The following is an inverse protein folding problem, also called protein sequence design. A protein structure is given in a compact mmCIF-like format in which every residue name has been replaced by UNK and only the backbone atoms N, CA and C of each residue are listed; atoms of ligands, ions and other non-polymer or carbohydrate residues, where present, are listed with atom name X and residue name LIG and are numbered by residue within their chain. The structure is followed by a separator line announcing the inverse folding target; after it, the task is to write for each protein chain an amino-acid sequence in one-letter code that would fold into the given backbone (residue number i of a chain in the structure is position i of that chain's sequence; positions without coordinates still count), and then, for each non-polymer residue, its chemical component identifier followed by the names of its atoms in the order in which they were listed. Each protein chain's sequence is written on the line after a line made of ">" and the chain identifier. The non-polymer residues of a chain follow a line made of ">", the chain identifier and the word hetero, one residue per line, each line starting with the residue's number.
data_IF_264594342013
#
_entry.id   IF_264594342013
#
_cell.length_a   1.000
_cell.length_b   1.000
_cell.length_c   1.000
_cell.angle_alpha   90.00
_cell.angle_beta   90.00
_cell.angle_gamma   90.00
#
_symmetry.space_group_name_H-M   'P 1'
#
loop_
_entity.id
_entity.type
_entity.pdbx_description
1 polymer ?
#
# COMPACT_ATOMS: atom_id res chain seq x y z
N UNK A 1 7.68 -17.13 10.16
CA UNK A 1 7.77 -17.10 8.79
C UNK A 1 8.48 -16.03 8.52
N UNK A 2 9.30 -15.78 7.16
CA UNK A 2 9.93 -14.73 6.79
C UNK A 2 9.03 -13.52 6.46
N UNK A 3 8.99 -12.34 6.96
CA UNK A 3 8.09 -11.01 6.79
C UNK A 3 8.48 -10.72 5.75
N UNK A 4 7.52 -11.11 4.85
CA UNK A 4 6.98 -10.07 3.39
C UNK A 4 6.55 -8.96 3.26
N UNK A 5 7.13 -7.75 2.37
CA UNK A 5 6.61 -6.97 2.34
C UNK A 5 5.64 -7.12 0.71
N UNK A 6 4.47 -6.94 0.54
CA UNK A 6 3.18 -7.17 -0.72
C UNK A 6 3.36 -5.36 -0.90
N UNK A 7 3.83 -5.06 -2.32
CA UNK A 7 3.06 -3.83 -3.15
C UNK A 7 2.01 -4.45 -4.03
N UNK A 8 0.80 -3.88 -3.34
CA UNK A 8 -0.19 -4.08 -4.12
C UNK A 8 -0.80 -2.46 -4.81
N UNK A 9 -0.04 -2.33 -5.71
CA UNK A 9 -0.32 -1.18 -6.42
C UNK A 9 -0.21 -0.63 -8.14
N UNK A 10 -0.68 0.12 -8.29
CA UNK A 10 -0.08 0.49 -10.05
C UNK A 10 1.18 0.49 -10.22
N UNK A 11 1.87 1.26 -9.21
CA UNK A 11 3.47 1.21 -9.26
C UNK A 11 4.07 0.39 -9.28
N UNK A 12 4.72 -0.53 -10.33
CA UNK A 12 6.19 -1.42 -9.56
C UNK A 12 6.92 -1.61 -8.50
N UNK A 13 7.53 -1.58 -7.93
CA UNK A 13 8.80 -1.31 -7.33
C UNK A 13 10.00 -1.05 -7.78
N UNK A 14 10.04 -1.57 -8.70
CA UNK A 14 11.20 -1.62 -9.75
C UNK A 14 11.00 0.26 -10.40
N UNK A 15 10.31 0.73 -10.32
CA UNK A 15 10.58 2.39 -10.29
C UNK A 15 10.16 3.34 -9.20
N UNK A 16 10.10 2.57 -7.62
CA UNK A 16 10.61 3.44 -6.94
C UNK A 16 11.45 4.04 -6.65
N UNK A 17 11.22 5.55 -6.11
CA UNK A 17 12.83 6.03 -5.24
C UNK A 17 13.48 4.96 -4.36
N UNK A 18 14.83 5.31 -4.47
CA UNK A 18 14.88 4.63 -2.95
C UNK A 18 14.56 5.21 -2.15
N UNK A 19 14.12 5.72 -1.67
CA UNK A 19 13.65 6.23 -0.50
C UNK A 19 12.27 5.67 0.01
N UNK A 20 11.99 5.35 -1.33
CA UNK A 20 10.49 4.50 -0.76
C UNK A 20 10.90 2.90 -0.79
N UNK A 21 11.67 2.87 -1.33
CA UNK A 21 12.15 1.20 -1.47
C UNK A 21 12.94 1.19 0.41
N UNK A 22 13.70 1.81 0.49
CA UNK A 22 14.35 1.57 1.90
C UNK A 22 13.51 1.57 3.09
N UNK A 23 12.26 2.94 3.25
CA UNK A 23 11.16 2.18 3.93
C UNK A 23 10.15 1.24 4.02
N UNK A 24 10.30 0.51 3.04
CA UNK A 24 9.80 -1.04 2.69
C UNK A 24 10.21 -1.93 3.48
N UNK A 25 11.52 -2.06 3.25
CA UNK A 25 12.63 -3.03 3.34
C UNK A 25 12.96 -2.72 4.57
N UNK A 26 12.79 -1.62 5.29
CA UNK A 26 12.54 -1.60 7.01
C UNK A 26 11.92 -2.45 8.11
N UNK A 27 10.68 -2.18 7.00
CA UNK A 27 9.24 -3.11 7.47
C UNK A 27 9.40 -4.28 7.07
N UNK A 28 9.64 -4.55 6.20
CA UNK A 28 9.58 -6.18 5.88
C UNK A 28 10.46 -6.23 4.50
N UNK A 29 10.82 -7.71 4.57
CA UNK A 29 11.83 -7.92 3.06
C UNK A 29 11.36 -9.92 2.79
N UNK A 30 11.28 -10.04 1.48
CA UNK A 30 11.83 -9.09 0.71
C UNK A 30 10.62 -8.15 0.13
N UNK A 31 10.72 -7.37 -0.90
CA UNK A 31 9.99 -6.38 -1.42
C UNK A 31 9.32 -7.97 -2.97
N UNK A 32 7.57 -8.08 -2.77
CA UNK A 32 6.89 -8.78 -3.76
C UNK A 32 5.89 -7.80 -4.52
N UNK A 33 5.87 -7.61 -6.08
CA UNK A 33 4.75 -6.90 -6.20
C UNK A 33 3.54 -7.74 -6.48
N UNK A 34 2.26 -7.42 -6.71
CA UNK A 34 1.12 -8.18 -7.21
C UNK A 34 0.42 -7.02 -7.74
N UNK A 35 0.05 -6.29 -9.33
CA UNK A 35 -0.27 -5.69 -9.56
C UNK A 35 -1.61 -5.07 -9.37
N UNK A 36 -1.88 -3.42 -9.25
CA UNK A 36 -3.44 -3.18 -8.60
C UNK A 36 -4.12 -3.64 -10.09
N UNK A 37 -5.37 -4.80 -9.81
CA UNK A 37 -6.18 -4.38 -11.07
C UNK A 37 -6.67 -3.54 -11.85
N UNK A 38 -6.43 -3.17 -12.92
CA UNK A 38 -7.92 -1.70 -13.91
C UNK A 38 -9.30 -2.45 -12.97
N UNK A 39 -9.93 -1.29 -12.61
CA UNK A 39 -11.21 -1.27 -11.95
C UNK A 39 -12.22 -0.49 -13.38
N UNK A 40 -13.02 -0.84 -14.14
CA UNK A 40 -13.82 0.08 -14.81
C UNK A 40 -14.82 0.90 -13.83
N UNK A 41 -14.81 2.03 -14.61
CA UNK A 41 -15.95 3.37 -13.87
C UNK A 41 -17.47 2.82 -13.61
N UNK A 42 -17.61 2.23 -14.55
CA UNK A 42 -19.15 1.37 -14.63
C UNK A 42 -19.09 0.04 -14.02
N UNK A 43 -17.97 -0.66 -12.88
CA UNK A 43 -18.11 -1.92 -12.31
C UNK A 43 -18.72 -1.94 -11.29
N UNK A 44 -19.73 -2.63 -10.63
CA UNK A 44 -20.48 -2.50 -9.25
C UNK A 44 -20.09 -2.97 -8.24
N UNK A 45 -20.70 -2.97 -6.86
CA UNK A 45 -20.18 -3.64 -5.69
C UNK A 45 -19.57 -5.14 -5.92
N UNK A 46 -20.66 -5.71 -6.47
CA UNK A 46 -20.74 -7.47 -7.01
C UNK A 46 -18.85 -7.68 -7.73
N UNK A 47 -18.54 -6.52 -9.01
CA UNK A 47 -16.98 -6.62 -9.60
C UNK A 47 -16.46 -6.22 -8.89
N UNK A 48 -16.64 -5.30 -7.98
CA UNK A 48 -15.34 -4.98 -6.76
C UNK A 48 -15.14 -6.08 -6.13
N UNK A 49 -15.90 -6.52 -5.34
CA UNK A 49 -15.78 -7.95 -4.49
C UNK A 49 -15.04 -8.89 -5.13
N UNK A 50 -15.60 -9.27 -6.66
CA UNK A 50 -14.82 -10.38 -7.28
C UNK A 50 -13.41 -10.13 -7.97
N UNK A 51 -13.37 -9.12 -8.14
CA UNK A 51 -11.25 -8.24 -7.93
C UNK A 51 -10.99 -8.36 -6.86
N UNK A 52 -11.55 -8.37 -5.74
CA UNK A 52 -10.51 -8.59 -4.43
C UNK A 52 -9.97 -10.09 -4.25
N UNK A 53 -11.42 -10.96 -4.51
CA UNK A 53 -11.37 -12.22 -4.39
C UNK A 53 -10.07 -12.98 -5.32
N UNK A 54 -10.11 -12.24 -6.71
CA UNK A 54 -9.28 -12.16 -7.66
C UNK A 54 -7.64 -12.47 -7.32
N UNK A 55 -7.70 -11.21 -6.80
CA UNK A 55 -6.65 -10.59 -5.84
C UNK A 55 -5.75 -11.51 -4.88
N UNK A 56 -6.84 -12.05 -3.78
CA UNK A 56 -6.68 -12.51 -2.61
C UNK A 56 -6.83 -14.11 -2.85
N UNK A 57 -6.46 -14.84 -4.03
CA UNK A 57 -5.96 -16.01 -4.78
C UNK A 57 -4.77 -15.83 -4.84
N UNK A 58 -4.14 -14.78 -5.14
CA UNK A 58 -2.68 -14.46 -5.92
C UNK A 58 -1.92 -13.93 -4.67
N UNK A 59 -3.03 -13.54 -3.29
CA UNK A 59 -1.39 -13.55 -2.61
C UNK A 59 -0.26 -14.52 -2.26
N UNK A 60 0.69 -13.43 -2.02
CA UNK A 60 2.11 -14.68 -1.33
C UNK A 60 1.96 -14.90 0.15
N UNK A 61 2.28 -15.97 0.43
CA UNK A 61 2.02 -16.35 1.91
C UNK A 61 3.33 -15.50 2.52
N UNK A 62 2.99 -15.33 4.00
CA UNK A 62 3.85 -14.34 4.85
C UNK A 62 4.01 -13.17 4.40
N UNK A 63 2.77 -12.53 3.99
CA UNK A 63 2.62 -10.84 3.85
C UNK A 63 2.40 -10.52 5.28
N UNK A 64 3.52 -9.54 5.73
CA UNK A 64 3.07 -9.04 6.93
C UNK A 64 2.77 -7.39 7.08
N UNK A 65 3.64 -6.91 5.81
CA UNK A 65 3.14 -5.74 5.64
C UNK A 65 2.46 -5.55 3.93
N UNK A 66 1.55 -4.78 3.62
CA UNK A 66 1.57 -4.32 2.16
C UNK A 66 1.25 -2.85 2.28
N UNK A 67 1.80 -2.19 1.20
CA UNK A 67 1.43 -1.21 0.32
C UNK A 67 -0.20 -1.92 -0.74
N UNK A 68 -0.95 -1.24 0.17
CA UNK A 68 -2.60 -0.96 -0.84
C UNK A 68 -2.90 0.31 -1.61
N UNK A 69 -2.79 0.46 -2.93
CA UNK A 69 -3.01 1.36 -3.55
C UNK A 69 -3.61 1.54 -4.90
N UNK A 70 -4.78 2.14 -4.87
CA UNK A 70 -5.54 1.93 -6.83
C UNK A 70 -6.57 2.71 -6.61
N UNK A 71 -7.53 1.92 -6.79
CA UNK A 71 -9.02 2.17 -6.75
C UNK A 71 -9.40 2.12 -5.11
N UNK A 72 -10.37 2.99 -5.08
CA UNK A 72 -10.64 3.61 -3.46
C UNK A 72 -11.18 2.25 -3.09
N UNK A 73 -12.62 1.58 -3.59
CA UNK A 73 -13.19 0.90 -3.41
C UNK A 73 -12.98 -0.54 -3.11
N UNK A 74 -11.63 -0.95 -4.57
CA UNK A 74 -11.06 -2.64 -4.35
C UNK A 74 -9.86 -2.25 -3.43
N UNK A 75 -9.37 -0.75 -3.29
CA UNK A 75 -8.32 -0.14 -2.12
C UNK A 75 -8.75 -1.22 -0.75
N UNK A 76 -10.50 -0.52 -0.10
CA UNK A 76 -10.97 -0.70 0.63
C UNK A 76 -10.84 -2.38 0.98
N UNK A 77 -11.46 -2.82 0.08
CA UNK A 77 -12.07 -4.70 0.09
C UNK A 77 -10.79 -5.50 0.30
N UNK A 78 -9.37 -4.88 -0.47
CA UNK A 78 -8.33 -5.64 -0.27
C UNK A 78 -7.54 -5.31 1.18
N UNK A 79 -8.00 -4.11 1.73
CA UNK A 79 -7.27 -3.87 3.08
C UNK A 79 -8.15 -4.56 4.05
N UNK A 80 -9.18 -4.94 3.96
CA UNK A 80 -10.38 -5.76 4.70
C UNK A 80 -9.73 -7.01 4.80
N UNK A 81 -9.53 -7.89 3.73
CA UNK A 81 -9.08 -9.42 3.36
C UNK A 81 -7.16 -9.69 4.23
N UNK A 82 -6.38 -8.23 3.19
CA UNK A 82 -5.03 -8.66 3.94
C UNK A 82 -4.56 -8.70 6.04
N UNK A 83 -5.59 -7.68 5.74
CA UNK A 83 -5.85 -7.46 7.98
C UNK A 83 -6.38 -8.46 8.45
N UNK A 84 -7.34 -9.12 7.62
CA UNK A 84 -7.85 -10.68 8.08
C UNK A 84 -6.51 -11.68 8.21
N UNK A 85 -5.98 -11.22 7.21
CA UNK A 85 -4.62 -12.57 7.28
C UNK A 85 -3.44 -11.65 8.39
N UNK A 86 -3.68 -10.79 9.11
CA UNK A 86 -2.89 -10.02 10.00
C UNK A 86 -1.61 -9.22 9.52
N UNK A 87 -2.05 -8.76 8.53
CA UNK A 87 -1.09 -8.06 7.23
C UNK A 87 -1.43 -6.26 7.88
N UNK A 88 -0.38 -5.66 8.21
CA UNK A 88 -0.41 -3.98 8.35
C UNK A 88 -0.23 -3.63 6.95
N UNK A 89 -1.93 -2.99 6.41
CA UNK A 89 -2.11 -2.08 5.16
C UNK A 89 -1.62 -0.92 5.62
N UNK A 90 -0.99 -0.46 3.74
CA UNK A 90 0.03 0.90 3.90
C UNK A 90 -0.51 1.68 2.86
N UNK A 91 -0.56 2.78 3.12
CA UNK A 91 -0.67 3.72 1.56
C UNK A 91 0.80 4.22 1.52
N UNK A 92 1.29 4.67 0.31
CA UNK A 92 1.86 5.76 0.22
C UNK A 92 1.75 7.28 -0.22
N UNK A 93 2.01 8.42 0.86
CA UNK A 93 2.14 9.38 1.03
C UNK A 93 3.15 10.32 -0.01
N UNK A 94 2.61 11.02 -1.21
CA UNK A 94 3.64 11.70 -1.63
C UNK A 94 3.15 13.50 -1.98
N UNK A 95 4.09 14.36 -1.58
CA UNK A 95 3.66 15.34 -2.03
C UNK A 95 3.25 15.61 -3.55
N UNK A 96 2.44 16.54 -4.16
CA UNK A 96 1.84 16.58 -5.32
C UNK A 96 2.49 18.15 -6.09
N UNK A 97 3.41 17.93 -6.63
CA UNK A 97 3.27 19.80 -7.81
C UNK A 97 3.06 19.20 -9.18
N UNK A 98 1.89 20.91 -9.65
CA UNK A 98 1.85 20.25 -10.51
C UNK A 98 2.37 22.07 -11.26
N UNK A 99 2.68 21.73 -12.34
CA UNK A 99 3.27 22.65 -12.90
C UNK A 99 2.13 22.45 -14.57
N UNK A 100 2.06 23.89 -14.90
CA UNK A 100 1.12 24.60 -16.29
C UNK A 100 1.92 24.57 -17.50
N UNK A 101 1.41 23.76 -18.24
CA UNK A 101 2.16 24.04 -19.50
C UNK A 101 1.32 25.01 -20.33
N UNK A 102 2.39 25.77 -21.29
CA UNK A 102 1.97 26.31 -22.45
C UNK A 102 0.67 26.45 -23.53
N UNK A 103 0.71 25.02 -23.77
CA UNK A 103 -0.94 24.29 -23.89
C UNK A 103 -1.85 24.18 -23.71
N UNK A 104 -1.72 24.93 -21.92
CA UNK A 104 -2.88 24.15 -21.39
C UNK A 104 -2.63 23.22 -20.49
N UNK A 105 -1.93 21.96 -20.96
CA UNK A 105 -1.59 20.73 -20.53
C UNK A 105 -0.98 20.96 -18.60
N UNK A 106 -1.04 20.07 -17.76
CA UNK A 106 -0.42 19.77 -16.63
C UNK A 106 0.44 19.00 -15.95
N UNK A 107 1.40 18.96 -15.57
CA UNK A 107 2.41 17.57 -15.31
C UNK A 107 2.08 17.98 -13.86
N UNK A 108 2.05 16.84 -13.56
CA UNK A 108 1.54 16.26 -11.90
C UNK A 108 3.23 15.55 -11.35
N UNK A 109 4.05 16.36 -10.78
CA UNK A 109 5.42 15.50 -10.45
C UNK A 109 5.05 15.48 -8.79
N UNK A 110 4.92 13.84 -8.28
CA UNK A 110 4.45 13.32 -6.77
C UNK A 110 6.23 12.76 -6.39
N UNK A 111 6.52 13.30 -5.46
CA UNK A 111 7.33 12.77 -4.35
C UNK A 111 7.38 12.31 -3.19
N UNK A 112 7.46 11.20 -2.63
CA UNK A 112 7.72 9.89 -1.70
C UNK A 112 7.69 10.76 -0.55
N UNK A 113 6.81 10.99 0.32
CA UNK A 113 6.68 11.64 1.85
C UNK A 113 7.20 9.91 2.80
N UNK A 114 6.29 9.24 2.66
CA UNK A 114 6.04 8.11 4.18
C UNK A 114 4.69 7.28 3.67
N UNK A 115 5.28 5.90 4.40
CA UNK A 115 3.88 5.39 4.32
C UNK A 115 3.01 5.68 5.71
N UNK A 116 1.97 5.60 5.12
CA UNK A 116 0.60 5.52 6.03
C UNK A 116 -0.06 4.46 6.29
N UNK A 117 -0.25 4.08 8.23
CA UNK A 117 -0.62 2.76 8.19
C UNK A 117 -2.41 3.30 7.78
N UNK A 118 -3.22 2.31 7.24
CA UNK A 118 -4.83 1.94 7.03
C UNK A 118 -4.98 1.87 8.92
N UNK A 119 -6.48 2.37 9.37
CA UNK A 119 -6.50 2.08 10.14
C UNK A 119 -7.21 0.61 10.48
N UNK A 120 -6.89 -0.14 11.69
CA UNK A 120 -7.41 -1.71 11.59
C UNK A 120 -8.57 -2.09 11.92
N UNK A 121 -9.31 -2.26 10.50
CA UNK A 121 -10.73 -2.50 10.35
C UNK A 121 -11.76 -3.85 10.70
N UNK A 122 -10.65 -4.58 10.75
CA UNK A 122 -11.27 -6.05 10.45
C UNK A 122 -10.94 -6.45 12.55
N UNK A 123 -11.78 -6.78 13.26
CA UNK A 123 -11.82 -7.39 14.30
C UNK A 123 -12.52 -6.05 15.78
N UNK A 124 -13.60 -6.47 16.73
CA UNK A 124 -14.28 -6.05 17.82
C UNK A 124 -13.29 -5.46 18.96
N UNK A 125 -12.21 -5.61 18.94
CA UNK A 125 -11.41 -5.53 20.36
C UNK A 125 -10.45 -4.13 20.05
N UNK A 126 -10.31 -3.49 19.02
CA UNK A 126 -9.65 -2.59 18.80
C UNK A 126 -8.25 -2.58 18.97
N UNK A 127 -7.43 -4.09 19.03
CA UNK A 127 -6.38 -4.13 19.20
C UNK A 127 -5.41 -4.54 18.05
N UNK A 128 -5.15 -3.34 17.24
CA UNK A 128 -4.22 -3.29 16.01
C UNK A 128 -2.89 -4.28 16.45
N UNK A 129 -2.37 -4.99 15.65
CA UNK A 129 -1.08 -5.33 15.79
C UNK A 129 -0.01 -4.00 15.56
N UNK A 130 0.66 -3.46 16.67
CA UNK A 130 1.31 -2.36 16.50
C UNK A 130 2.56 -2.29 15.78
N UNK A 131 2.48 -1.57 15.09
CA UNK A 131 3.97 -1.67 13.95
C UNK A 131 5.05 -1.50 15.45
N UNK A 132 5.49 -2.48 15.01
CA UNK A 132 7.31 -2.29 16.72
C UNK A 132 8.26 -1.41 16.00
N UNK A 133 7.74 0.23 15.75
CA UNK A 133 8.50 0.92 15.53
C UNK A 133 9.86 1.31 16.22
N UNK A 134 10.69 0.46 16.49
CA UNK A 134 12.06 1.45 17.23
C UNK A 134 12.19 2.26 17.09
N UNK A 135 12.07 3.50 16.87
CA UNK A 135 12.58 4.66 17.02
C UNK A 135 13.59 4.80 17.98
N UNK A 136 15.30 4.53 17.89
CA UNK A 136 15.80 4.84 18.76
C UNK A 136 15.83 6.60 18.59
N UNK A 137 15.52 7.41 19.47
CA UNK A 137 15.72 8.23 19.85
C UNK A 137 17.40 8.44 19.57
N UNK A 138 18.04 9.26 18.78
CA UNK A 138 19.39 9.37 18.92
C UNK A 138 18.92 10.72 19.61
N UNK A 139 20.46 10.41 20.75
CA UNK A 139 20.59 11.85 21.39
C UNK A 139 21.61 12.62 20.69
N UNK A 140 21.23 13.36 20.49
CA UNK A 140 22.06 14.55 19.93
C UNK A 140 22.62 15.22 20.84
N UNK A 141 24.56 15.37 20.44
CA UNK A 141 24.97 16.08 21.81
C UNK A 141 25.00 16.96 22.23
#
# INVERSE_FOLDING_TARGET
>A
MAPLFLNLSNHPAAHWSPEQRAAALVLAAPIADLGFPPVPADADEAAIDRLAEDCARQLPRGVTHALVQGEFTLTLALVLRLQRLGAVCLAATSTRRVQSQADGRKLAEFSFVRFRAYPWLVGGDGSSPAPKTTLRRDRQP
#
